data_IF_939568071878
#
_entry.id   IF_939568071878
#
_cell.length_a   1.000
_cell.length_b   1.000
_cell.length_c   1.000
_cell.angle_alpha   90.00
_cell.angle_beta   90.00
_cell.angle_gamma   90.00
#
_symmetry.space_group_name_H-M   'P 1'
#
loop_
_entity.id
_entity.type
_entity.pdbx_description
1 polymer ?
#
# COMPACT_ATOMS: atom_id res chain seq x y z
N UNK A 1 -60.19 4.33 -49.38
CA UNK A 1 -58.65 3.45 -49.47
C UNK A 1 -57.72 4.59 -48.79
N UNK A 2 -57.76 4.23 -47.80
CA UNK A 2 -57.29 5.18 -46.73
C UNK A 2 -55.67 4.53 -46.40
N UNK A 3 -54.40 5.27 -46.96
CA UNK A 3 -52.95 4.77 -46.46
C UNK A 3 -52.46 5.42 -45.44
N UNK A 4 -52.03 4.54 -44.87
CA UNK A 4 -51.42 4.69 -43.13
C UNK A 4 -50.03 4.68 -43.72
N UNK A 5 -49.08 5.87 -43.52
CA UNK A 5 -48.00 5.74 -43.71
C UNK A 5 -47.10 5.47 -42.30
N UNK A 6 -46.49 4.28 -41.97
CA UNK A 6 -45.50 4.25 -40.71
C UNK A 6 -44.33 4.69 -40.86
N UNK A 7 -44.47 5.66 -39.64
CA UNK A 7 -43.21 5.96 -39.51
C UNK A 7 -42.09 5.49 -38.76
N UNK A 8 -41.04 4.52 -39.37
CA UNK A 8 -39.76 4.36 -38.70
C UNK A 8 -39.14 5.56 -37.90
N UNK A 9 -38.85 5.53 -36.81
CA UNK A 9 -38.26 6.27 -35.58
C UNK A 9 -36.90 5.82 -35.71
N UNK A 10 -35.57 6.21 -36.24
CA UNK A 10 -34.06 5.63 -36.32
C UNK A 10 -33.75 5.89 -34.68
N UNK A 11 -33.45 5.31 -34.00
CA UNK A 11 -32.93 5.38 -32.42
C UNK A 11 -31.34 5.30 -32.82
N UNK A 12 -30.63 6.13 -32.80
CA UNK A 12 -29.18 6.27 -32.36
C UNK A 12 -28.79 6.11 -31.56
N UNK A 13 -28.42 4.88 -30.34
CA UNK A 13 -27.96 4.70 -29.58
C UNK A 13 -26.36 5.04 -29.76
N UNK A 14 -25.96 6.32 -29.24
CA UNK A 14 -24.70 6.91 -29.50
C UNK A 14 -24.25 5.92 -27.72
N UNK A 15 -22.95 4.92 -28.22
CA UNK A 15 -22.05 4.19 -27.25
C UNK A 15 -21.01 5.43 -26.82
N UNK A 16 -21.07 5.83 -25.63
CA UNK A 16 -19.94 6.66 -25.06
C UNK A 16 -19.24 5.23 -24.50
N UNK A 17 -18.25 5.57 -25.50
CA UNK A 17 -17.04 4.17 -25.33
C UNK A 17 -16.44 4.92 -23.69
N UNK A 18 -16.32 4.63 -22.64
CA UNK A 18 -15.75 4.97 -21.59
C UNK A 18 -13.92 4.18 -22.16
N UNK A 19 -13.37 5.84 -22.77
CA UNK A 19 -11.83 5.47 -23.07
C UNK A 19 -10.94 5.29 -21.59
N UNK A 20 -10.45 3.97 -21.40
CA UNK A 20 -9.44 3.64 -20.33
C UNK A 20 -8.63 4.13 -20.63
N UNK A 21 -8.00 5.25 -20.36
CA UNK A 21 -6.61 5.49 -20.41
C UNK A 21 -5.45 4.06 -20.55
N UNK A 22 -4.70 4.49 -21.80
CA UNK A 22 -3.92 3.65 -22.33
C UNK A 22 -3.07 3.47 -20.95
N UNK A 23 -2.93 2.11 -20.43
CA UNK A 23 -2.38 1.62 -19.75
C UNK A 23 -0.76 2.07 -20.12
N UNK A 24 0.02 3.09 -19.14
CA UNK A 24 1.52 3.03 -19.26
C UNK A 24 2.36 1.81 -18.99
N UNK A 25 2.84 1.28 -20.01
CA UNK A 25 3.89 -0.25 -20.26
C UNK A 25 4.81 0.26 -19.83
N UNK A 26 5.26 -0.39 -18.12
CA UNK A 26 6.21 0.17 -17.48
C UNK A 26 7.42 -1.02 -18.03
N UNK A 27 8.68 -0.75 -18.63
CA UNK A 27 9.11 -1.95 -18.95
C UNK A 27 9.83 -3.25 -17.94
N UNK A 28 9.98 -4.78 -17.86
CA UNK A 28 10.12 -5.42 -16.87
C UNK A 28 11.63 -4.80 -16.34
N UNK A 29 11.84 -4.75 -15.13
CA UNK A 29 12.71 -4.28 -14.12
C UNK A 29 14.34 -5.15 -15.10
N UNK A 30 14.66 -6.30 -15.10
CA UNK A 30 15.63 -6.55 -15.99
C UNK A 30 16.11 -6.21 -17.14
N UNK A 31 15.08 -5.57 -17.46
CA UNK A 31 15.72 -4.92 -19.21
C UNK A 31 15.89 -3.43 -19.18
N UNK A 32 16.35 -3.13 -17.82
CA UNK A 32 16.04 -1.24 -17.65
C UNK A 32 18.25 -1.04 -17.24
N UNK A 33 18.65 -0.21 -17.62
CA UNK A 33 20.01 -0.10 -17.34
C UNK A 33 20.04 0.06 -16.01
N UNK A 34 21.37 0.58 -15.15
CA UNK A 34 21.23 0.62 -13.82
C UNK A 34 21.56 2.25 -14.25
N UNK A 35 20.71 2.78 -13.12
CA UNK A 35 20.87 4.37 -12.81
C UNK A 35 22.74 5.16 -13.03
N UNK A 36 23.13 5.72 -13.58
CA UNK A 36 24.24 5.95 -13.44
C UNK A 36 24.87 6.74 -12.33
N UNK A 37 23.97 7.56 -11.97
CA UNK A 37 24.11 8.93 -11.03
C UNK A 37 22.79 9.02 -10.33
N UNK A 38 22.85 10.01 -8.90
CA UNK A 38 22.23 10.30 -7.76
C UNK A 38 21.32 11.31 -8.49
N UNK A 39 21.69 11.84 -9.42
CA UNK A 39 20.95 13.05 -9.92
C UNK A 39 19.58 12.21 -11.01
N UNK A 40 20.02 11.55 -11.87
CA UNK A 40 19.35 10.83 -12.42
C UNK A 40 18.33 9.61 -11.71
N UNK A 41 18.83 9.27 -11.08
CA UNK A 41 17.97 8.29 -10.00
C UNK A 41 16.76 9.16 -9.14
N UNK A 42 17.20 10.53 -8.44
CA UNK A 42 16.56 11.52 -7.66
C UNK A 42 14.99 11.86 -8.71
N UNK A 43 15.78 12.15 -9.82
CA UNK A 43 14.75 12.44 -11.30
C UNK A 43 13.93 11.71 -11.51
N UNK A 44 14.40 10.21 -11.42
CA UNK A 44 13.42 8.82 -11.85
C UNK A 44 12.28 8.67 -11.04
N UNK A 45 12.76 8.87 -9.47
CA UNK A 45 12.04 8.57 -7.93
C UNK A 45 11.54 9.54 -7.92
N UNK A 46 11.10 10.89 -8.87
CA UNK A 46 10.21 11.99 -8.72
C UNK A 46 9.18 11.62 -9.49
N UNK A 47 9.90 11.31 -10.51
CA UNK A 47 8.58 10.73 -12.07
C UNK A 47 7.72 9.36 -11.59
N UNK A 48 8.55 8.69 -10.42
CA UNK A 48 7.67 7.61 -9.94
C UNK A 48 6.57 8.30 -9.11
N UNK A 49 7.01 9.01 -8.38
CA UNK A 49 6.07 9.42 -7.19
C UNK A 49 4.92 10.29 -7.91
N UNK A 50 5.28 10.96 -8.83
CA UNK A 50 3.82 11.40 -10.37
C UNK A 50 2.81 10.57 -10.28
N UNK A 51 3.14 9.13 -10.84
CA UNK A 51 2.51 8.08 -10.81
C UNK A 51 1.52 7.17 -9.61
N UNK A 52 2.15 7.96 -8.80
CA UNK A 52 1.71 7.12 -7.33
C UNK A 52 -0.11 7.87 -7.43
N UNK A 53 -1.45 6.54 -7.23
CA UNK A 53 -2.32 7.11 -6.94
C UNK A 53 -2.65 7.69 -5.84
N UNK A 54 -3.81 8.90 -6.45
CA UNK A 54 -3.60 9.88 -5.18
C UNK A 54 -4.94 9.31 -4.18
N UNK A 55 -5.43 8.23 -4.32
CA UNK A 55 -6.28 6.86 -3.50
C UNK A 55 -6.43 5.89 -4.21
N UNK A 56 -6.37 4.92 -2.91
CA UNK A 56 -6.28 3.50 -3.61
C UNK A 56 -7.41 2.46 -2.98
N UNK A 57 -7.56 1.77 -3.00
CA UNK A 57 -8.48 0.31 -2.37
C UNK A 57 -7.30 -0.62 -2.47
N UNK A 58 -7.32 -1.86 -2.06
CA UNK A 58 -6.46 -3.00 -1.61
C UNK A 58 -7.24 -4.02 -0.92
N UNK A 59 -7.02 -5.64 -1.27
CA UNK A 59 -7.63 -6.40 -0.67
C UNK A 59 -6.42 -7.28 -0.49
N UNK A 60 -6.56 -7.82 0.73
CA UNK A 60 -4.91 -8.56 1.22
C UNK A 60 -5.24 -9.81 1.99
N UNK A 61 -4.56 -11.16 1.78
CA UNK A 61 -4.43 -12.50 2.46
C UNK A 61 -3.33 -12.15 3.36
N UNK A 62 -3.52 -12.20 4.80
CA UNK A 62 -2.67 -11.61 5.52
C UNK A 62 -2.77 -12.68 6.83
N UNK A 63 -1.01 -13.07 7.05
CA UNK A 63 -1.06 -14.25 7.89
C UNK A 63 -0.10 -13.46 8.64
N UNK A 64 -0.70 -13.04 10.46
CA UNK A 64 -0.05 -12.85 11.25
C UNK A 64 0.57 -13.86 12.43
N UNK A 65 1.75 -13.97 12.40
CA UNK A 65 2.72 -15.17 13.50
C UNK A 65 3.32 -14.03 14.60
N UNK A 66 2.86 -14.61 15.80
CA UNK A 66 3.23 -14.63 17.52
C UNK A 66 3.27 -15.32 18.59
N UNK A 67 4.07 -15.47 18.87
CA UNK A 67 4.35 -16.60 19.88
C UNK A 67 4.22 -18.17 19.82
N UNK A 68 4.57 -18.20 18.39
CA UNK A 68 3.76 -19.60 17.91
C UNK A 68 2.87 -19.93 17.75
N UNK A 69 1.38 -18.78 17.28
CA UNK A 69 0.69 -19.27 17.34
C UNK A 69 0.27 -18.15 15.61
N UNK A 70 -0.32 -18.24 14.53
CA UNK A 70 -0.70 -18.27 13.50
C UNK A 70 -2.02 -17.77 13.22
N UNK A 71 -2.53 -16.57 12.28
CA UNK A 71 -3.94 -15.87 12.42
C UNK A 71 -3.53 -15.81 10.65
N UNK A 72 -4.67 -16.19 10.39
CA UNK A 72 -5.37 -16.07 9.05
C UNK A 72 -6.69 -15.05 8.68
N UNK A 73 -6.42 -14.12 7.90
CA UNK A 73 -7.41 -13.25 8.08
C UNK A 73 -7.29 -12.80 6.23
N UNK A 74 -8.48 -11.82 6.29
CA UNK A 74 -8.37 -11.25 4.71
C UNK A 74 -8.54 -9.65 5.44
N UNK A 75 -7.27 -8.70 4.99
CA UNK A 75 -7.47 -7.18 4.96
C UNK A 75 -8.18 -6.58 3.97
N UNK A 76 -8.91 -5.35 4.18
CA UNK A 76 -9.19 -4.18 3.14
C UNK A 76 -8.66 -2.92 3.71
N UNK A 77 -7.87 -2.82 2.43
CA UNK A 77 -6.98 -1.07 3.14
C UNK A 77 -7.52 -0.35 1.76
N UNK A 78 -7.92 0.76 2.66
CA UNK A 78 -8.59 2.44 2.03
C UNK A 78 -6.79 3.29 2.35
N UNK A 79 -6.66 4.04 1.21
CA UNK A 79 -5.49 4.48 1.69
C UNK A 79 -5.69 6.20 0.52
N UNK A 80 -5.20 7.18 1.12
CA UNK A 80 -4.51 8.48 0.41
C UNK A 80 -3.18 8.62 0.55
N UNK A 81 -2.84 9.41 -0.59
CA UNK A 81 -1.48 9.69 -0.56
C UNK A 81 -1.39 11.13 0.33
N UNK A 82 -1.52 11.56 1.16
CA UNK A 82 -1.88 12.35 2.45
C UNK A 82 -1.36 11.42 3.66
N UNK A 83 -1.40 10.45 3.30
CA UNK A 83 -0.92 9.11 4.74
C UNK A 83 -2.09 8.96 5.41
N UNK A 84 -3.77 9.21 5.17
CA UNK A 84 -4.67 8.75 5.80
C UNK A 84 -4.69 7.64 4.90
N UNK A 85 -5.25 6.67 5.89
CA UNK A 85 -6.17 5.66 5.68
C UNK A 85 -6.86 4.83 6.62
N UNK A 86 -7.64 3.35 6.02
CA UNK A 86 -8.31 2.70 6.97
C UNK A 86 -8.04 1.39 6.92
N UNK A 87 -7.77 0.63 7.51
CA UNK A 87 -7.98 -0.95 7.31
C UNK A 87 -9.12 -1.88 8.08
N UNK A 88 -9.78 -2.66 7.44
CA UNK A 88 -10.58 -3.80 8.81
C UNK A 88 -9.85 -4.83 8.47
N UNK A 89 -10.31 -5.93 9.34
CA UNK A 89 -9.73 -7.41 9.15
C UNK A 89 -10.72 -7.74 9.15
N UNK A 90 -11.42 -9.03 8.38
CA UNK A 90 -12.21 -10.08 8.88
C UNK A 90 -11.64 -11.76 9.11
N UNK A 91 -12.03 -12.41 9.89
CA UNK A 91 -11.87 -13.84 9.32
C UNK A 91 -12.24 -14.65 8.24
N UNK A 92 -11.23 -15.51 7.63
CA UNK A 92 -11.18 -15.91 6.65
C UNK A 92 -13.04 -16.77 6.45
N UNK A 93 -13.77 -16.00 5.46
CA UNK A 93 -15.14 -16.22 5.29
C UNK A 93 -16.08 -16.16 6.92
N UNK A 94 -15.35 -15.28 7.59
CA UNK A 94 -15.85 -14.53 8.76
C UNK A 94 -16.80 -13.18 9.54
N UNK A 95 -16.75 -13.24 10.48
CA UNK A 95 -16.84 -11.89 10.96
C UNK A 95 -15.99 -10.68 10.55
N UNK A 96 -15.99 -9.83 10.70
CA UNK A 96 -15.37 -8.44 10.89
C UNK A 96 -14.46 -8.44 12.49
N UNK A 97 -12.97 -8.43 12.45
CA UNK A 97 -11.74 -8.69 13.98
C UNK A 97 -12.16 -7.30 14.14
N UNK A 98 -11.75 -6.54 13.63
CA UNK A 98 -11.37 -4.66 13.75
C UNK A 98 -11.26 -4.03 12.60
N UNK A 99 -11.51 -2.73 13.17
CA UNK A 99 -11.22 -1.48 11.97
C UNK A 99 -10.17 -0.87 12.90
N UNK A 100 -9.42 0.05 11.77
CA UNK A 100 -8.30 0.81 12.35
C UNK A 100 -8.23 2.00 11.12
N UNK A 101 -7.92 3.06 11.87
CA UNK A 101 -7.83 3.97 10.82
C UNK A 101 -6.74 4.65 11.61
N UNK A 102 -5.87 5.88 10.55
CA UNK A 102 -5.57 7.16 10.82
C UNK A 102 -5.74 8.26 9.87
N UNK A 103 -6.19 9.52 10.57
CA UNK A 103 -6.62 10.49 9.63
C UNK A 103 -6.53 11.76 10.73
N UNK A 104 -6.36 12.86 9.92
CA UNK A 104 -5.95 14.04 11.04
C UNK A 104 -4.84 13.60 11.82
N UNK A 105 -3.79 12.78 11.63
CA UNK A 105 -3.13 12.54 12.54
C UNK A 105 -3.50 11.96 13.79
N UNK A 106 -4.61 11.32 13.67
CA UNK A 106 -5.29 10.57 14.89
C UNK A 106 -5.27 9.17 14.85
N UNK A 107 -5.29 8.85 15.53
CA UNK A 107 -5.67 6.73 15.59
C UNK A 107 -7.53 6.79 15.88
N UNK A 108 -7.97 5.76 15.10
CA UNK A 108 -9.30 5.22 15.53
C UNK A 108 -9.38 3.89 15.46
N UNK A 109 -9.91 3.21 16.45
CA UNK A 109 -10.28 1.81 16.55
C UNK A 109 -11.11 1.16 17.18
N UNK A 110 -11.49 0.11 16.71
CA UNK A 110 -12.85 -0.74 17.02
C UNK A 110 -12.46 -2.12 17.05
N UNK A 111 -12.52 -3.27 18.09
CA UNK A 111 -12.24 -4.28 17.55
C UNK A 111 -13.75 -4.73 17.83
N UNK A 112 -14.20 -5.96 17.48
CA UNK A 112 -15.59 -6.09 16.86
C UNK A 112 -15.87 -7.57 17.60
N UNK A 113 -14.51 -8.49 17.99
CA UNK A 113 -14.74 -9.82 18.78
C UNK A 113 -14.31 -9.42 20.13
N UNK A 114 -15.06 -9.53 21.17
CA UNK A 114 -15.18 -9.50 22.42
C UNK A 114 -13.71 -9.84 23.08
N UNK A 115 -13.54 -11.46 22.98
CA UNK A 115 -12.23 -11.77 22.88
C UNK A 115 -10.90 -11.50 22.38
N UNK A 116 -11.23 -11.21 21.12
CA UNK A 116 -10.21 -10.43 20.73
C UNK A 116 -9.43 -9.09 21.68
N UNK A 117 -10.37 -8.10 22.20
CA UNK A 117 -10.47 -6.95 22.28
C UNK A 117 -9.14 -7.22 23.62
N UNK A 118 -9.32 -8.01 24.41
CA UNK A 118 -8.37 -8.61 25.36
C UNK A 118 -6.87 -8.77 25.09
N UNK A 119 -6.52 -9.06 24.04
CA UNK A 119 -5.87 -9.72 23.35
C UNK A 119 -4.81 -8.85 22.05
N UNK A 120 -5.83 -7.99 21.39
CA UNK A 120 -5.16 -7.14 20.18
C UNK A 120 -5.24 -6.03 20.34
N UNK A 121 -4.13 -4.98 20.39
CA UNK A 121 -4.53 -3.72 20.18
C UNK A 121 -4.33 -3.14 18.82
N UNK A 122 -5.17 -3.02 18.18
CA UNK A 122 -5.57 -2.82 16.78
C UNK A 122 -4.57 -1.71 16.59
N UNK A 123 -4.37 -1.20 17.13
CA UNK A 123 -3.06 -0.20 16.74
C UNK A 123 -1.85 -0.38 16.00
N UNK A 124 -1.45 -1.35 16.85
CA UNK A 124 -0.20 -2.21 16.15
C UNK A 124 -0.40 -2.48 14.76
N UNK A 125 -1.81 -3.07 14.54
CA UNK A 125 -1.91 -3.25 12.79
C UNK A 125 -1.89 -2.11 12.37
N UNK A 126 -2.29 -1.21 12.60
CA UNK A 126 -2.34 0.02 11.63
C UNK A 126 -1.02 0.69 11.72
N UNK A 127 0.35 1.04 12.91
CA UNK A 127 1.00 0.88 12.52
C UNK A 127 1.92 -0.09 11.37
N UNK A 128 1.41 -1.05 11.61
CA UNK A 128 2.66 -1.59 10.80
C UNK A 128 1.72 -1.52 9.22
N UNK A 129 0.48 -1.23 9.25
CA UNK A 129 0.45 -0.64 7.68
C UNK A 129 0.94 0.70 7.38
N UNK A 130 1.26 1.47 8.01
CA UNK A 130 1.45 2.70 8.07
C UNK A 130 3.04 2.85 7.72
N UNK A 131 3.68 1.93 8.63
CA UNK A 131 5.29 1.58 8.35
C UNK A 131 5.53 1.17 6.82
N UNK A 132 4.31 -0.01 6.15
CA UNK A 132 4.52 -1.16 5.30
C UNK A 132 4.43 0.32 4.05
N UNK A 133 3.15 1.29 4.20
CA UNK A 133 3.09 1.83 2.76
C UNK A 133 2.96 3.51 2.68
N UNK A 134 2.72 3.85 3.97
CA UNK A 134 2.98 5.23 3.73
C UNK A 134 4.34 5.92 4.64
N UNK A 135 5.37 5.41 5.12
CA UNK A 135 6.38 5.38 5.82
C UNK A 135 7.84 5.66 4.82
N UNK A 136 8.28 7.12 4.62
CA UNK A 136 9.04 6.83 3.23
C UNK A 136 10.21 7.62 3.92
N UNK A 137 11.13 7.39 3.10
CA UNK A 137 12.90 8.42 3.82
C UNK A 137 12.56 9.82 2.33
N UNK A 138 12.95 10.74 3.66
CA UNK A 138 13.11 11.86 2.42
C UNK A 138 14.99 12.27 2.19
N UNK A 139 15.71 11.27 2.67
CA UNK A 139 16.97 11.81 2.90
C UNK A 139 17.48 11.56 1.59
N UNK A 140 18.79 11.94 1.41
CA UNK A 140 19.48 11.87 0.00
C UNK A 140 19.68 10.68 -0.72
N UNK A 141 19.28 9.98 -1.80
CA UNK A 141 19.82 8.60 -2.56
C UNK A 141 20.84 8.81 -2.23
N UNK A 142 21.32 7.36 -1.81
CA UNK A 142 23.25 6.87 -1.99
C UNK A 142 22.62 5.42 -2.67
N UNK A 143 24.20 5.44 -3.25
CA UNK A 143 24.10 3.98 -4.24
C UNK A 143 25.37 2.90 -3.44
N UNK A 144 24.67 2.09 -3.00
CA UNK A 144 25.02 0.72 -2.08
C UNK A 144 24.56 -0.49 -1.98
N UNK A 145 25.70 -0.92 -3.04
CA UNK A 145 25.56 -2.35 -3.21
C UNK A 145 24.75 -2.64 -3.97
N UNK A 146 24.69 -2.17 -5.24
CA UNK A 146 23.51 -2.45 -6.37
C UNK A 146 22.04 -1.47 -5.84
N UNK A 147 21.78 -1.16 -4.54
CA UNK A 147 20.58 -0.42 -4.64
C UNK A 147 20.59 1.05 -4.06
N UNK A 148 19.28 1.52 -4.41
CA UNK A 148 19.45 3.04 -4.03
C UNK A 148 19.19 3.62 -2.28
N UNK A 149 19.41 3.81 -1.60
CA UNK A 149 19.54 3.37 -0.28
C UNK A 149 19.19 5.41 0.20
N UNK A 150 18.20 5.71 0.67
CA UNK A 150 17.64 7.10 1.51
C UNK A 150 17.30 6.44 3.11
N UNK A 151 17.93 7.41 3.81
CA UNK A 151 17.44 7.15 5.23
C UNK A 151 17.15 8.70 5.87
N UNK A 152 15.91 8.58 7.05
CA UNK A 152 15.41 9.34 7.39
C UNK A 152 15.23 9.33 9.02
N UNK A 153 15.21 10.13 9.72
CA UNK A 153 14.73 10.32 11.20
C UNK A 153 13.65 10.30 10.95
N UNK A 154 12.51 9.91 11.99
CA UNK A 154 11.45 9.47 12.17
C UNK A 154 10.84 10.03 13.19
N UNK A 155 9.69 10.93 13.48
CA UNK A 155 9.36 11.49 14.90
C UNK A 155 8.01 10.84 15.27
N UNK A 156 7.53 10.93 16.78
CA UNK A 156 5.98 10.65 16.82
C UNK A 156 5.78 9.29 17.04
N UNK A 157 6.66 8.07 16.75
CA UNK A 157 6.82 6.68 17.13
C UNK A 157 7.59 6.45 17.81
N UNK A 158 7.19 6.09 19.49
CA UNK A 158 8.13 5.59 20.51
C UNK A 158 8.90 4.36 20.35
N UNK A 159 8.14 3.38 19.32
CA UNK A 159 9.08 2.27 18.77
C UNK A 159 10.18 2.25 17.90
N UNK A 160 10.12 3.52 17.27
CA UNK A 160 11.09 3.44 16.17
C UNK A 160 11.48 5.08 15.94
N UNK A 161 12.78 5.29 15.57
CA UNK A 161 13.37 6.85 15.31
C UNK A 161 14.03 6.91 14.11
N UNK A 162 14.15 5.98 13.26
CA UNK A 162 14.63 6.15 11.91
C UNK A 162 14.21 4.83 11.10
N UNK A 163 14.40 5.61 9.92
CA UNK A 163 14.33 4.38 8.95
C UNK A 163 15.39 4.30 7.40
N UNK A 164 15.61 3.17 7.23
CA UNK A 164 16.09 2.78 5.81
C UNK A 164 15.34 2.27 4.70
N UNK A 165 14.96 3.09 3.71
CA UNK A 165 14.41 2.72 2.25
C UNK A 165 15.07 1.92 0.88
N UNK A 166 15.14 1.01 0.88
CA UNK A 166 16.14 0.30 0.05
C UNK A 166 15.16 0.12 -1.54
N UNK A 167 16.26 0.32 -2.98
CA UNK A 167 15.09 0.51 -4.08
C UNK A 167 16.37 0.01 -4.56
N UNK A 168 16.03 -0.98 -5.77
CA UNK A 168 16.31 -1.20 -7.45
C UNK A 168 16.87 -0.84 -8.12
N UNK A 169 18.13 -0.62 -8.15
CA UNK A 169 19.30 -0.07 -8.65
C UNK A 169 19.12 0.43 -10.17
N UNK A 170 17.88 -0.26 -10.81
CA UNK A 170 17.72 -0.42 -12.33
C UNK A 170 16.26 0.77 -12.18
N UNK A 171 15.08 0.41 -11.60
CA UNK A 171 13.94 0.23 -11.52
C UNK A 171 13.44 1.15 -10.11
N UNK A 172 14.02 1.69 -9.29
CA UNK A 172 13.90 2.21 -8.25
C UNK A 172 12.71 1.70 -6.97
N UNK A 173 12.42 0.64 -7.68
CA UNK A 173 11.00 -0.26 -7.19
C UNK A 173 11.55 -0.28 -5.63
N UNK A 174 10.39 -0.76 -4.81
CA UNK A 174 10.57 -0.28 -3.04
C UNK A 174 11.08 -1.85 -3.32
N UNK A 175 12.06 -2.54 -2.47
CA UNK A 175 12.52 -3.60 -2.10
C UNK A 175 12.73 -4.18 -0.81
N UNK A 176 12.70 -2.94 -0.05
CA UNK A 176 13.25 -3.02 1.33
C UNK A 176 12.99 -2.41 2.21
N UNK A 177 12.20 -1.92 3.71
CA UNK A 177 12.56 -0.99 4.65
C UNK A 177 13.68 -1.76 5.91
N UNK A 178 14.37 -0.99 6.50
CA UNK A 178 14.94 -1.59 7.90
C UNK A 178 14.49 -0.34 8.81
N UNK A 179 14.12 -0.59 10.00
CA UNK A 179 13.81 0.60 11.13
C UNK A 179 14.21 0.23 12.27
N UNK A 180 14.86 1.27 13.07
CA UNK A 180 15.76 1.50 14.12
C UNK A 180 14.97 2.35 15.37
N UNK A 181 15.33 1.60 16.22
CA UNK A 181 15.69 2.11 17.56
C UNK A 181 16.84 2.79 18.07
N UNK A 182 17.53 3.41 18.45
CA UNK A 182 18.61 3.81 19.34
C UNK A 182 19.63 3.37 18.45
N UNK A 183 19.89 3.58 17.05
CA UNK A 183 20.72 2.78 16.41
C UNK A 183 20.91 1.41 16.35
N UNK A 184 19.98 0.62 17.07
CA UNK A 184 19.84 -0.46 16.52
C UNK A 184 18.07 -1.05 16.04
N UNK A 185 18.94 -2.04 14.56
CA UNK A 185 17.54 -2.22 13.70
C UNK A 185 16.63 -3.42 14.76
N UNK A 186 15.17 -2.99 14.29
CA UNK A 186 13.69 -3.29 15.14
C UNK A 186 13.21 -3.92 14.72
N UNK A 187 12.52 -3.35 12.81
CA UNK A 187 11.95 -4.52 12.38
C UNK A 187 12.57 -4.13 10.97
N UNK A 188 12.25 -4.88 10.40
CA UNK A 188 12.31 -5.16 8.24
C UNK A 188 11.06 -5.65 7.66
N UNK A 189 10.89 -4.90 6.59
CA UNK A 189 10.31 -5.52 6.00
C UNK A 189 10.99 -5.16 4.69
N UNK A 190 10.34 -6.62 3.78
CA UNK A 190 10.18 -7.08 2.43
C UNK A 190 9.51 -6.93 1.16
N UNK A 191 9.50 -6.57 0.43
CA UNK A 191 8.70 -6.13 -0.68
C UNK A 191 8.70 -6.88 -2.07
N UNK A 192 8.51 -7.93 -2.47
CA UNK A 192 8.94 -8.94 -3.34
C UNK A 192 7.57 -9.22 -4.68
N UNK A 193 7.93 -10.14 -5.48
CA UNK A 193 6.83 -9.93 -6.67
C UNK A 193 6.29 -8.79 -6.97
N UNK A 194 7.14 -7.78 -7.44
CA UNK A 194 6.68 -6.66 -8.18
C UNK A 194 6.22 -7.04 -9.33
N UNK A 195 5.26 -5.71 -9.69
CA UNK A 195 4.35 -5.60 -10.79
C UNK A 195 4.27 -4.36 -11.11
N UNK A 196 4.72 -4.12 -12.52
CA UNK A 196 4.27 -2.42 -12.63
C UNK A 196 2.31 -1.94 -13.33
N UNK A 197 2.14 -1.31 -12.15
CA UNK A 197 0.93 -1.14 -12.59
C UNK A 197 0.66 0.68 -12.64
N UNK A 198 -0.25 0.82 -14.01
CA UNK A 198 -0.21 2.20 -14.21
C UNK A 198 0.61 3.35 -13.65
N UNK A 199 2.22 2.70 -13.95
CA UNK A 199 3.55 3.95 -13.75
C UNK A 199 3.85 3.29 -12.64
N UNK A 200 3.48 2.79 -12.04
CA UNK A 200 4.39 2.78 -10.64
C UNK A 200 4.07 1.17 -10.24
N UNK A 201 5.21 0.70 -9.13
CA UNK A 201 5.47 -0.22 -8.70
C UNK A 201 4.77 -0.93 -7.48
N UNK A 202 4.18 -1.72 -7.93
CA UNK A 202 2.86 -2.69 -6.72
C UNK A 202 4.21 -3.89 -5.93
N UNK A 203 4.39 -4.24 -5.11
CA UNK A 203 4.28 -5.23 -4.47
C UNK A 203 3.14 -6.12 -4.08
N UNK A 204 2.95 -7.50 -4.85
CA UNK A 204 2.46 -8.45 -4.32
C UNK A 204 2.52 -9.41 -3.58
N UNK A 205 3.19 -9.11 -3.00
CA UNK A 205 4.23 -9.89 -1.24
C UNK A 205 4.95 -9.05 -0.58
N UNK A 206 4.35 -8.85 0.27
CA UNK A 206 5.49 -8.01 1.51
C UNK A 206 5.32 -8.92 2.77
N UNK A 207 6.03 -9.03 3.29
CA UNK A 207 6.94 -9.88 4.78
C UNK A 207 7.34 -8.30 5.96
N UNK A 208 6.62 -8.75 6.57
CA UNK A 208 7.54 -7.54 8.28
C UNK A 208 7.61 -8.47 8.84
N UNK A 209 8.51 -8.36 9.83
CA UNK A 209 9.54 -9.00 10.92
C UNK A 209 10.00 -8.21 12.06
N UNK A 210 9.90 -8.39 13.10
CA UNK A 210 10.14 -7.57 14.52
C UNK A 210 11.19 -8.56 15.08
N UNK A 211 12.38 -7.82 15.64
CA UNK A 211 12.93 -8.33 16.57
C UNK A 211 11.85 -9.04 18.01
N UNK A 212 10.68 -8.88 18.03
CA UNK A 212 10.23 -9.64 19.42
C UNK A 212 9.71 -11.06 18.76
N UNK A 213 9.89 -11.28 17.69
CA UNK A 213 9.12 -12.37 16.86
C UNK A 213 7.50 -12.15 16.32
N UNK A 214 7.15 -11.09 16.25
CA UNK A 214 5.68 -10.98 15.12
C UNK A 214 6.32 -10.74 14.03
N UNK A 215 5.73 -11.65 13.02
CA UNK A 215 6.00 -11.28 11.43
C UNK A 215 4.42 -11.30 11.13
N UNK A 216 4.83 -10.59 10.13
CA UNK A 216 3.00 -10.78 9.27
C UNK A 216 3.80 -10.58 7.69
N UNK A 217 2.81 -11.77 7.04
CA UNK A 217 2.77 -11.56 5.64
C UNK A 217 1.90 -11.32 4.91
N UNK A 218 1.84 -10.59 4.06
CA UNK A 218 0.73 -9.83 3.17
C UNK A 218 0.80 -10.36 1.79
N UNK A 219 -0.46 -10.71 0.83
CA UNK A 219 -0.65 -11.41 -0.33
C UNK A 219 -1.66 -10.16 -1.02
N UNK A 220 -1.51 -9.36 -2.05
CA UNK A 220 -2.03 -8.37 -2.50
C UNK A 220 -3.05 -9.34 -3.35
N UNK A 221 -4.20 -9.57 -3.24
CA UNK A 221 -5.06 -10.34 -4.11
C UNK A 221 -6.25 -9.15 -5.04
N UNK A 222 -6.38 -8.21 -4.67
CA UNK A 222 -6.58 -6.73 -5.04
C UNK A 222 -6.14 -5.48 -4.97
N UNK A 223 -6.24 -4.69 -6.32
CA UNK A 223 -5.58 -3.34 -5.99
C UNK A 223 -6.21 -2.64 -7.34
N UNK A 224 -7.05 -1.80 -6.82
CA UNK A 224 -7.50 -0.73 -7.34
C UNK A 224 -7.07 0.63 -7.04
N UNK A 225 -5.88 1.40 -7.86
CA UNK A 225 -5.99 2.67 -8.06
C UNK A 225 -6.41 3.57 -8.18
N UNK A 226 -6.50 4.89 -7.81
CA UNK A 226 -7.71 6.09 -8.01
C UNK A 226 -9.12 5.61 -8.01
N UNK A 227 -9.06 4.31 -6.37
CA UNK A 227 -10.38 4.12 -6.27
C UNK A 227 -11.48 5.49 -5.26
N UNK A 228 -12.45 5.99 -5.70
CA UNK A 228 -12.91 6.86 -4.99
C UNK A 228 -13.28 6.74 -3.34
N UNK A 229 -11.97 7.31 -2.58
CA UNK A 229 -12.15 7.31 -1.20
C UNK A 229 -12.87 8.22 -0.13
N UNK A 230 -13.98 8.08 -0.80
CA UNK A 230 -14.74 9.53 0.56
C UNK A 230 -14.32 9.32 1.60
N UNK A 231 -14.42 11.28 2.97
CA UNK A 231 -14.09 10.96 3.47
C UNK A 231 -14.32 10.14 4.70
N UNK A 232 -15.71 10.15 4.97
CA UNK A 232 -16.72 9.32 5.60
C UNK A 232 -16.36 7.88 5.36
N UNK A 233 -15.30 7.65 4.62
CA UNK A 233 -15.29 5.88 4.60
C UNK A 233 -14.10 5.56 5.16
N UNK A 234 -12.61 7.02 5.34
CA UNK A 234 -11.87 6.72 6.16
C UNK A 234 -12.11 6.35 7.64
N UNK A 235 -13.21 7.14 8.27
CA UNK A 235 -13.04 7.07 9.88
C UNK A 235 -13.85 5.39 10.31
N UNK A 236 -13.18 5.34 11.30
CA UNK A 236 -13.93 4.10 12.14
C UNK A 236 -15.43 4.13 12.30
N UNK A 237 -16.54 3.82 11.69
CA UNK A 237 -17.91 3.33 12.26
C UNK A 237 -17.88 3.11 13.34
N UNK A 238 -18.81 3.43 14.25
CA UNK A 238 -19.68 3.52 15.37
C UNK A 238 -20.02 2.26 15.88
#
# INVERSE_FOLDING_TARGET
VTLRLATWALVLTTWVGCAHPAAVVVPPPEKLPPLESVDAASAALTALHGHEPATFKMVHQVVARHDGKSYVMTGYLLGRDDGAFRVSAAADMGPRLFDVAWVGNQWEAKVHLRQLAERLDPRHMGRAVQRIYFTTASGPLTLEDGQWVSRANLQGDDDIDAVEVFRDGHTLALTHKRFFLRGAPVLDIDYTQLEAVQGHWLARHVKLKDQRGFELELSVSQYEPGFAVPEERLHVQP
#
